data_IF_207059473666
#
_entry.id   IF_207059473666
#
_cell.length_a   1.000
_cell.length_b   1.000
_cell.length_c   1.000
_cell.angle_alpha   90.00
_cell.angle_beta   90.00
_cell.angle_gamma   90.00
#
_symmetry.space_group_name_H-M   'P 1'
#
loop_
_entity.id
_entity.type
_entity.pdbx_description
1 polymer ?
#
# COMPACT_ATOMS: atom_id res chain seq x y z
N UNK A 1 -5.71 -3.58 -25.79
CA UNK A 1 -4.52 -3.44 -25.15
C UNK A 1 -4.37 -2.32 -24.70
N UNK A 2 -4.20 -0.80 -25.57
CA UNK A 2 -4.11 0.55 -24.94
C UNK A 2 -4.82 1.06 -24.22
N UNK A 3 -5.90 0.88 -23.22
CA UNK A 3 -6.47 0.92 -22.30
C UNK A 3 -5.98 0.75 -21.06
N UNK A 4 -5.51 -0.55 -20.83
CA UNK A 4 -4.53 -1.09 -19.82
C UNK A 4 -2.98 -0.58 -19.91
N UNK A 5 -2.93 0.17 -20.42
CA UNK A 5 -1.08 0.94 -20.38
C UNK A 5 -1.51 1.76 -19.03
N UNK A 6 -2.08 3.03 -19.14
CA UNK A 6 -1.89 4.02 -18.68
C UNK A 6 -2.29 3.63 -17.02
N UNK A 7 -2.94 2.64 -16.56
CA UNK A 7 -3.06 1.51 -15.39
C UNK A 7 -1.93 1.26 -14.91
N UNK A 8 -1.33 0.32 -15.71
CA UNK A 8 0.11 0.11 -15.54
C UNK A 8 0.98 1.28 -15.36
N UNK A 9 1.14 1.76 -15.88
CA UNK A 9 2.07 3.12 -15.79
C UNK A 9 1.97 3.83 -14.46
N UNK A 10 0.56 4.26 -14.40
CA UNK A 10 -0.02 4.92 -13.12
C UNK A 10 0.51 4.12 -11.55
N UNK A 11 -0.07 2.96 -11.80
CA UNK A 11 0.59 1.68 -10.91
C UNK A 11 2.03 1.89 -10.84
N UNK A 12 2.70 0.96 -11.56
CA UNK A 12 4.38 1.52 -11.15
C UNK A 12 4.50 2.25 -10.68
N UNK A 13 4.68 3.78 -11.55
CA UNK A 13 5.03 4.77 -11.34
C UNK A 13 4.81 4.81 -9.11
N UNK A 14 3.87 4.67 -9.16
CA UNK A 14 3.08 4.76 -7.39
C UNK A 14 4.64 4.04 -6.48
N UNK A 15 4.31 2.55 -7.72
CA UNK A 15 5.14 1.54 -6.51
C UNK A 15 6.31 1.66 -6.32
N UNK A 16 7.28 2.12 -7.67
CA UNK A 16 8.63 3.05 -7.85
C UNK A 16 8.29 3.59 -6.58
N UNK A 17 7.89 5.11 -6.84
CA UNK A 17 8.37 6.23 -5.59
C UNK A 17 8.16 5.91 -4.22
N UNK A 18 6.77 4.63 -4.09
CA UNK A 18 6.72 4.55 -2.53
C UNK A 18 7.83 3.88 -2.54
N UNK A 19 8.34 2.85 -2.85
CA UNK A 19 10.20 2.28 -2.47
C UNK A 19 10.99 3.05 -2.41
N UNK A 20 11.12 4.41 -3.76
CA UNK A 20 12.23 4.89 -3.12
C UNK A 20 11.90 6.01 -1.99
N UNK A 21 10.57 6.30 -1.80
CA UNK A 21 9.99 7.65 -0.78
C UNK A 21 10.38 6.66 0.80
N UNK A 22 10.54 5.53 0.87
CA UNK A 22 9.99 4.88 2.10
C UNK A 22 11.48 5.10 2.30
N UNK A 23 12.39 5.70 1.90
CA UNK A 23 13.95 5.66 2.57
C UNK A 23 13.95 7.09 3.20
N UNK A 24 12.92 7.74 3.33
CA UNK A 24 13.05 9.52 3.89
C UNK A 24 11.93 9.48 4.60
N UNK A 25 12.19 9.96 5.75
CA UNK A 25 11.83 10.16 7.14
C UNK A 25 10.93 11.58 6.47
N UNK A 26 9.46 11.42 7.76
CA UNK A 26 8.97 12.07 7.61
C UNK A 26 8.42 12.60 8.97
N UNK A 27 8.93 13.56 9.65
CA UNK A 27 8.92 13.84 11.13
C UNK A 27 9.45 12.93 11.62
N UNK A 28 9.51 12.04 12.60
CA UNK A 28 10.08 11.36 13.63
C UNK A 28 10.32 9.80 13.61
N UNK A 29 8.86 9.70 12.54
CA UNK A 29 8.31 8.08 13.14
C UNK A 29 7.80 7.74 11.33
N UNK A 30 7.32 8.60 10.56
CA UNK A 30 6.64 8.20 9.45
C UNK A 30 7.78 8.53 8.23
N UNK A 31 7.84 7.76 6.96
CA UNK A 31 8.25 7.90 5.71
C UNK A 31 7.47 8.40 5.03
N UNK A 32 7.76 9.48 3.66
CA UNK A 32 7.43 9.70 2.65
C UNK A 32 6.08 8.96 1.79
N UNK A 33 6.78 7.09 2.14
CA UNK A 33 6.24 5.92 1.19
C UNK A 33 4.54 6.26 1.96
N UNK A 34 4.74 6.36 3.06
CA UNK A 34 2.87 6.58 3.86
C UNK A 34 2.02 7.35 2.78
N UNK A 35 2.45 8.41 2.32
CA UNK A 35 1.38 9.44 1.64
C UNK A 35 1.66 8.50 0.37
N UNK A 36 2.29 7.95 -0.11
CA UNK A 36 2.43 7.81 -1.92
C UNK A 36 1.56 6.68 -1.94
N UNK A 37 2.20 5.55 -1.13
CA UNK A 37 1.81 4.39 -1.03
C UNK A 37 0.15 4.49 -1.07
N UNK A 38 -0.99 4.91 -0.67
CA UNK A 38 -1.88 5.08 -0.67
C UNK A 38 -2.66 5.37 -2.09
N UNK A 39 -1.73 5.98 -2.87
CA UNK A 39 -2.58 6.31 -4.23
C UNK A 39 -2.90 5.27 -5.15
N UNK A 40 -1.52 3.67 -4.64
CA UNK A 40 -2.28 2.83 -5.65
C UNK A 40 -3.81 2.21 -5.58
N UNK A 41 -4.55 2.54 -4.31
CA UNK A 41 -5.92 1.71 -4.34
C UNK A 41 -6.66 2.98 -5.34
N UNK A 42 -6.09 4.52 -5.35
CA UNK A 42 -6.98 5.39 -6.12
C UNK A 42 -7.04 4.31 -7.76
N UNK A 43 -6.16 4.32 -8.06
CA UNK A 43 -5.65 3.34 -9.92
C UNK A 43 -6.45 2.32 -9.33
N UNK A 44 -5.90 1.06 -8.91
CA UNK A 44 -6.72 -0.02 -8.52
C UNK A 44 -8.46 0.12 -8.78
N UNK A 45 -9.33 1.11 -8.52
CA UNK A 45 -10.19 1.38 -8.01
C UNK A 45 -10.86 2.37 -9.17
N UNK A 46 -9.83 3.69 -9.74
CA UNK A 46 -10.50 3.36 -11.54
C UNK A 46 -10.41 3.12 -12.37
N UNK A 47 -9.36 1.94 -11.93
CA UNK A 47 -9.40 1.21 -13.16
C UNK A 47 -10.36 0.08 -13.39
N UNK A 48 -10.91 -0.52 -12.01
CA UNK A 48 -12.04 -1.42 -11.63
C UNK A 48 -13.41 -0.58 -11.90
N UNK A 49 -13.37 0.45 -11.78
CA UNK A 49 -14.83 1.31 -12.42
C UNK A 49 -15.06 0.96 -13.72
N UNK A 50 -13.56 1.98 -14.25
CA UNK A 50 -14.10 2.13 -15.85
C UNK A 50 -13.64 0.66 -16.81
N UNK A 51 -12.84 0.11 -16.25
CA UNK A 51 -12.02 -1.20 -17.09
C UNK A 51 -12.86 -2.59 -16.69
N UNK A 52 -13.27 -2.55 -15.68
CA UNK A 52 -13.69 -4.26 -14.64
C UNK A 52 -12.31 -4.30 -13.92
N UNK A 53 -13.12 -5.59 -12.72
CA UNK A 53 -12.25 -6.22 -12.33
C UNK A 53 -10.88 -7.33 -12.72
N UNK A 54 -11.36 -7.57 -14.20
CA UNK A 54 -10.36 -8.19 -14.99
C UNK A 54 -9.05 -7.48 -15.14
N UNK A 55 -9.67 -6.05 -15.34
CA UNK A 55 -8.38 -4.70 -16.08
C UNK A 55 -8.00 -4.55 -14.74
N UNK A 56 -8.47 -4.44 -13.73
CA UNK A 56 -8.07 -3.77 -12.07
C UNK A 56 -6.71 -5.12 -11.63
N UNK A 57 -7.07 -6.25 -11.64
CA UNK A 57 -6.30 -7.35 -11.78
C UNK A 57 -4.92 -7.17 -12.19
N UNK A 58 -4.92 -6.98 -13.00
CA UNK A 58 -3.73 -6.76 -14.77
C UNK A 58 -3.08 -5.89 -14.30
N UNK A 59 -3.65 -4.80 -13.57
CA UNK A 59 -2.97 -3.43 -13.40
C UNK A 59 -2.07 -3.55 -11.72
N UNK A 60 -2.57 -4.71 -11.32
CA UNK A 60 -2.45 -4.98 -9.70
C UNK A 60 -1.22 -5.74 -9.82
N UNK A 61 -1.03 -6.85 -10.80
CA UNK A 61 -0.42 -8.17 -10.81
C UNK A 61 0.93 -6.59 -11.40
N UNK A 62 0.52 -6.00 -12.09
CA UNK A 62 1.83 -5.56 -13.16
C UNK A 62 2.69 -4.72 -11.47
N UNK A 63 1.80 -3.77 -10.83
CA UNK A 63 2.44 -3.12 -9.90
C UNK A 63 3.08 -4.30 -8.99
N UNK A 64 2.49 -5.24 -8.20
CA UNK A 64 3.54 -6.28 -7.93
C UNK A 64 4.21 -6.65 -8.52
N UNK A 65 4.93 -7.12 -9.74
CA UNK A 65 6.06 -7.74 -10.37
C UNK A 65 7.16 -6.12 -10.18
N UNK A 66 6.56 -5.11 -10.59
CA UNK A 66 7.73 -3.81 -10.16
C UNK A 66 7.78 -3.95 -8.41
N UNK A 67 6.79 -4.05 -7.80
CA UNK A 67 7.01 -4.08 -6.37
C UNK A 67 8.66 -5.15 -5.75
N UNK A 68 7.94 -6.39 -6.20
CA UNK A 68 9.37 -7.34 -6.69
C UNK A 68 10.78 -6.87 -6.97
N UNK A 69 10.30 -6.46 -8.01
CA UNK A 69 12.05 -5.91 -8.66
C UNK A 69 12.33 -5.18 -8.42
N UNK A 70 11.60 -3.80 -7.61
CA UNK A 70 11.88 -2.57 -6.22
C UNK A 70 12.51 -3.14 -5.28
N UNK A 71 11.85 -4.45 -4.79
CA UNK A 71 12.68 -5.48 -3.24
C UNK A 71 13.73 -6.00 -3.26
N UNK A 72 13.88 -6.49 -4.75
CA UNK A 72 14.71 -7.04 -5.34
C UNK A 72 16.29 -6.84 -5.19
N UNK A 73 16.04 -5.24 -6.19
CA UNK A 73 17.13 -4.06 -6.34
C UNK A 73 17.39 -3.60 -4.76
N UNK A 74 16.01 -3.41 -3.92
CA UNK A 74 16.57 -3.10 -2.47
C UNK A 74 17.48 -3.66 -1.79
N UNK A 75 17.06 -4.93 -1.73
CA UNK A 75 18.23 -6.21 -0.88
C UNK A 75 19.81 -6.02 -1.40
N UNK A 76 19.80 -5.58 -2.55
CA UNK A 76 21.20 -5.25 -3.37
C UNK A 76 21.95 -3.86 -2.92
N UNK A 77 21.40 -3.05 -2.76
CA UNK A 77 21.74 -1.82 -2.10
C UNK A 77 21.70 -2.07 -0.66
N UNK A 78 22.96 -1.89 -0.01
CA UNK A 78 23.71 -1.46 1.47
C UNK A 78 23.67 -0.27 1.77
N UNK A 79 22.99 0.49 2.82
CA UNK A 79 23.13 1.39 2.83
C UNK A 79 24.07 1.87 4.60
N UNK A 80 23.77 2.68 5.48
CA UNK A 80 24.15 2.85 6.67
C UNK A 80 24.48 1.73 7.66
N UNK A 81 22.73 0.94 7.65
CA UNK A 81 22.39 0.43 8.44
C UNK A 81 22.39 -1.29 7.82
N UNK A 82 22.14 -1.44 7.11
CA UNK A 82 22.55 -3.01 6.58
C UNK A 82 21.72 -2.65 4.66
N UNK A 83 21.21 -3.35 4.05
CA UNK A 83 19.98 -4.15 2.93
C UNK A 83 19.34 -2.98 3.28
N UNK A 84 18.69 -1.68 2.17
CA UNK A 84 17.69 -1.04 1.93
C UNK A 84 16.25 -1.41 2.13
N UNK A 85 16.25 -2.95 1.67
CA UNK A 85 15.31 -3.97 2.12
C UNK A 85 15.65 -4.79 2.41
N UNK A 86 15.22 -5.58 3.72
CA UNK A 86 14.98 -6.86 3.98
C UNK A 86 14.49 -7.97 3.41
N UNK A 87 14.78 -9.12 3.56
CA UNK A 87 13.73 -10.10 3.12
C UNK A 87 12.53 -9.66 3.37
N UNK A 88 12.39 -9.75 4.56
CA UNK A 88 10.98 -9.63 5.42
C UNK A 88 10.31 -8.47 5.08
N UNK A 89 10.80 -7.54 4.46
CA UNK A 89 10.36 -6.25 3.98
C UNK A 89 9.93 -6.25 2.91
N UNK A 90 10.01 -7.13 2.04
CA UNK A 90 10.12 -7.58 0.23
C UNK A 90 9.17 -8.56 0.84
N UNK A 91 8.92 -9.59 1.58
CA UNK A 91 7.83 -10.93 1.87
C UNK A 91 6.75 -9.70 2.28
N UNK A 92 6.22 -9.48 2.81
CA UNK A 92 5.61 -8.38 3.77
C UNK A 92 5.24 -7.16 2.71
N UNK A 93 6.02 -6.73 2.51
CA UNK A 93 5.33 -5.26 1.01
C UNK A 93 4.39 -6.61 -0.23
N UNK A 94 5.24 -7.68 -0.21
CA UNK A 94 4.72 -8.68 -1.50
C UNK A 94 3.62 -8.80 -1.25
N UNK A 95 3.00 -9.47 -0.04
CA UNK A 95 1.89 -10.33 0.65
C UNK A 95 0.91 -9.24 0.96
N UNK A 96 1.16 -8.15 1.31
CA UNK A 96 -0.15 -6.66 1.60
C UNK A 96 -0.33 -6.63 0.91
N UNK A 97 0.71 -5.92 -0.45
CA UNK A 97 0.16 -5.42 -1.50
C UNK A 97 -0.75 -6.13 -2.49
N UNK A 98 -0.45 -7.27 -2.45
CA UNK A 98 -1.61 -7.94 -3.59
C UNK A 98 -2.59 -8.70 -2.69
N UNK A 99 -2.78 -9.27 -1.42
CA UNK A 99 -3.94 -9.67 -0.35
C UNK A 99 -4.67 -8.52 -0.79
N UNK A 100 -4.00 -6.85 -0.58
CA UNK A 100 -4.92 -5.73 0.02
C UNK A 100 -5.84 -5.53 -1.17
N UNK A 101 -4.66 -5.21 -2.35
CA UNK A 101 -5.30 -5.10 -3.94
C UNK A 101 -6.24 -5.71 -4.40
N UNK A 102 -6.32 -6.90 -4.38
CA UNK A 102 -7.52 -8.38 -5.36
C UNK A 102 -8.29 -8.48 -3.62
N UNK A 103 -8.50 -7.73 -2.62
CA UNK A 103 -9.63 -7.67 -1.50
C UNK A 103 -10.47 -6.25 -1.72
N UNK A 104 -9.44 -5.28 -2.03
CA UNK A 104 -10.28 -4.22 -2.78
C UNK A 104 -11.03 -4.15 -4.46
N UNK A 105 -10.11 -5.57 -5.09
CA UNK A 105 -10.91 -5.20 -6.22
C UNK A 105 -12.62 -6.03 -6.55
N UNK A 106 -12.12 -6.98 -5.59
CA UNK A 106 -13.58 -8.07 -5.36
C UNK A 106 -14.71 -6.66 -4.26
N UNK A 107 -13.82 -6.41 -3.45
CA UNK A 107 -15.16 -5.21 -2.53
C UNK A 107 -15.64 -4.14 -3.33
N UNK A 108 -15.04 -3.66 -4.35
CA UNK A 108 -15.00 -2.46 -5.19
C UNK A 108 -16.19 -3.18 -6.10
N UNK A 109 -15.86 -3.98 -6.94
CA UNK A 109 -16.87 -4.65 -8.05
C UNK A 109 -18.01 -5.21 -7.41
N UNK A 110 -17.71 -5.52 -6.18
CA UNK A 110 -19.21 -6.16 -5.65
C UNK A 110 -20.19 -4.93 -5.00
N UNK A 111 -19.69 -3.72 -5.12
CA UNK A 111 -20.40 -2.26 -4.41
C UNK A 111 -20.27 -1.91 -5.28
N UNK A 112 -19.96 -1.68 -6.93
CA UNK A 112 -20.06 -1.12 -7.84
C UNK A 112 -21.38 -0.40 -8.16
N UNK A 113 -22.03 -0.70 -8.37
CA UNK A 113 -23.56 -0.40 -8.91
C UNK A 113 -24.07 0.68 -7.76
N UNK A 114 -23.65 0.67 -6.28
CA UNK A 114 -24.54 1.50 -5.58
C UNK A 114 -24.07 3.09 -5.81
N UNK A 115 -23.80 3.38 -4.65
CA UNK A 115 -23.83 5.38 -4.61
C UNK A 115 -22.24 5.43 -5.21
N UNK A 116 -21.67 6.43 -5.68
CA UNK A 116 -20.21 6.85 -6.79
C UNK A 116 -19.21 6.35 -5.47
N UNK A 117 -19.35 6.94 -4.18
CA UNK A 117 -18.04 6.53 -3.18
C UNK A 117 -18.09 5.56 -2.38
N UNK A 118 -19.17 4.68 -2.63
CA UNK A 118 -19.24 3.62 -1.39
C UNK A 118 -18.52 2.78 -1.65
N UNK A 119 -18.70 2.43 -3.04
CA UNK A 119 -17.16 1.38 -3.60
C UNK A 119 -16.10 1.73 -3.23
N UNK A 120 -15.24 2.81 -3.57
CA UNK A 120 -13.85 3.04 -3.55
C UNK A 120 -13.24 3.27 -2.16
N UNK A 121 -14.77 4.00 -1.22
CA UNK A 121 -14.06 4.20 0.28
C UNK A 121 -14.23 3.03 0.85
N UNK A 122 -15.31 2.08 0.59
CA UNK A 122 -15.37 0.54 1.47
C UNK A 122 -14.25 -0.14 1.21
N UNK A 123 -13.90 -0.99 -0.26
CA UNK A 123 -12.85 -1.26 -0.73
C UNK A 123 -11.60 -1.09 0.21
N UNK A 124 -11.18 0.56 -0.59
CA UNK A 124 -9.85 1.08 -0.12
C UNK A 124 -10.00 0.76 1.64
N UNK A 125 -10.75 1.29 2.22
CA UNK A 125 -10.70 1.57 4.11
C UNK A 125 -10.24 -0.18 4.32
N UNK A 126 -11.23 -1.64 3.79
CA UNK A 126 -11.23 -2.72 4.10
C UNK A 126 -9.51 -2.98 4.01
N UNK A 127 -9.46 -2.72 2.34
CA UNK A 127 -7.84 -2.96 1.87
C UNK A 127 -6.71 -2.45 2.65
N UNK A 128 -6.53 -1.36 3.28
CA UNK A 128 -5.97 -0.68 3.68
C UNK A 128 -6.01 -1.09 5.28
N UNK A 129 -6.72 -1.96 5.91
CA UNK A 129 -6.73 -2.58 6.70
C UNK A 129 -5.82 -4.04 7.06
N UNK A 130 -6.06 -4.20 6.27
CA UNK A 130 -5.70 -5.80 5.65
C UNK A 130 -4.11 -5.66 4.99
N UNK A 131 -3.78 -4.88 4.77
CA UNK A 131 -2.28 -4.48 4.26
C UNK A 131 -1.36 -3.89 4.77
N UNK A 132 -1.92 -2.84 5.89
CA UNK A 132 -1.23 -2.61 7.70
C UNK A 132 -0.79 -3.53 8.41
N UNK A 133 -2.24 -4.65 8.73
CA UNK A 133 -2.11 -5.80 9.48
C UNK A 133 -0.87 -6.49 9.16
N UNK A 134 -0.78 -6.69 7.51
CA UNK A 134 -0.13 -7.99 7.19
C UNK A 134 1.23 -7.03 6.94
N UNK A 135 1.41 -6.26 6.50
CA UNK A 135 2.73 -5.46 6.12
C UNK A 135 3.69 -5.23 7.23
N UNK A 136 3.23 -4.54 8.24
CA UNK A 136 3.56 -4.26 9.84
C UNK A 136 4.19 -5.60 10.48
N UNK A 137 2.75 -7.09 10.58
CA UNK A 137 3.73 -7.86 11.19
C UNK A 137 4.49 -8.85 10.79
N UNK A 138 4.61 -9.00 9.26
CA UNK A 138 5.13 -10.15 8.80
C UNK A 138 6.52 -8.71 8.52
N UNK A 139 6.75 -7.95 8.34
CA UNK A 139 8.05 -6.86 8.82
C UNK A 139 8.54 -6.86 9.85
N UNK A 140 8.01 -6.34 10.94
CA UNK A 140 8.39 -6.13 11.80
C UNK A 140 8.22 -6.32 13.32
N UNK A 141 7.20 -7.78 13.20
CA UNK A 141 7.09 -8.44 14.79
C UNK A 141 7.93 -9.42 14.93
N UNK A 142 8.36 -9.53 16.66
CA UNK A 142 9.25 -10.32 16.74
C UNK A 142 9.27 -11.79 17.09
N UNK A 143 8.16 -11.94 16.20
CA UNK A 143 6.90 -13.61 16.49
C UNK A 143 7.19 -13.98 14.92
N UNK A 144 7.41 -13.43 13.99
CA UNK A 144 8.47 -13.76 12.95
C UNK A 144 9.89 -13.51 12.69
N UNK A 145 10.40 -13.07 13.51
CA UNK A 145 12.08 -12.87 13.59
C UNK A 145 12.70 -13.90 13.13
N UNK A 146 12.36 -15.23 12.91
CA UNK A 146 13.09 -16.34 12.30
C UNK A 146 13.25 -16.47 11.39
N UNK A 147 11.99 -15.44 10.25
CA UNK A 147 12.14 -16.10 8.74
C UNK A 147 13.60 -15.19 8.50
N UNK A 148 13.87 -14.71 8.95
CA UNK A 148 15.49 -13.99 8.64
C UNK A 148 16.33 -13.01 9.76
N UNK A 149 16.84 -14.31 10.65
CA UNK A 149 17.76 -13.61 11.89
C UNK A 149 18.71 -13.18 11.69
N UNK A 150 18.79 -12.80 10.58
CA UNK A 150 20.67 -12.05 10.54
C UNK A 150 20.19 -10.30 10.37
N UNK A 151 18.93 -9.84 10.33
CA UNK A 151 18.51 -9.04 10.07
C UNK A 151 18.01 -8.49 11.48
N UNK A 152 17.77 -7.96 12.73
CA UNK A 152 17.43 -7.22 13.90
C UNK A 152 16.30 -6.45 13.86
N UNK A 153 15.01 -6.76 14.80
CA UNK A 153 14.44 -5.88 14.56
C UNK A 153 13.91 -5.12 15.88
N UNK A 154 14.38 -5.62 17.09
CA UNK A 154 14.41 -5.51 18.28
C UNK A 154 13.99 -3.90 18.59
N UNK A 155 14.23 -3.25 17.89
CA UNK A 155 14.22 -1.54 17.81
C UNK A 155 12.60 -1.32 17.26
N UNK A 156 12.06 -2.24 16.52
CA UNK A 156 10.55 -1.80 16.21
C UNK A 156 9.77 -2.92 17.20
N UNK A 157 10.11 -3.66 18.07
CA UNK A 157 9.69 -4.33 19.21
C UNK A 157 10.09 -3.24 20.66
N UNK A 158 10.10 -2.21 20.85
CA UNK A 158 10.65 -1.41 21.64
C UNK A 158 8.83 -0.76 22.39
N UNK A 159 8.58 -1.73 24.11
CA UNK A 159 7.55 -0.80 24.53
C UNK A 159 7.18 0.87 24.53
N UNK A 160 6.58 1.04 23.76
CA UNK A 160 5.79 2.42 23.79
C UNK A 160 4.69 2.78 23.65
N UNK A 161 4.41 3.84 24.49
CA UNK A 161 2.57 4.38 24.62
C UNK A 161 2.51 4.73 22.84
N UNK A 162 1.26 3.71 22.93
CA UNK A 162 0.92 4.24 21.15
C UNK A 162 0.56 5.45 20.99
N UNK A 163 1.29 6.01 19.81
CA UNK A 163 0.68 7.74 19.45
C UNK A 163 1.32 7.97 20.47
N UNK A 164 2.52 8.21 21.10
CA UNK A 164 2.44 8.47 22.15
C UNK A 164 1.84 8.86 23.59
N UNK A 165 0.38 8.30 23.24
CA UNK A 165 -0.69 8.49 24.50
C UNK A 165 -1.08 7.78 24.61
N UNK A 166 -1.31 6.38 24.37
CA UNK A 166 -2.03 5.28 24.26
C UNK A 166 -1.10 4.12 25.14
N UNK A 167 -2.23 2.90 25.27
CA UNK A 167 -1.44 1.97 25.68
C UNK A 167 0.00 1.52 25.72
N UNK A 168 0.88 0.55 26.49
CA UNK A 168 2.03 0.09 25.72
C UNK A 168 1.85 -0.62 25.22
N UNK A 169 2.40 -0.68 23.75
CA UNK A 169 2.88 -1.65 22.80
C UNK A 169 4.02 -1.71 21.89
N UNK A 170 4.62 -2.64 21.33
CA UNK A 170 5.75 -2.35 20.36
C UNK A 170 5.46 -1.52 19.41
N UNK A 171 6.49 -0.58 18.87
CA UNK A 171 6.86 0.61 18.40
C UNK A 171 6.31 0.10 17.07
N UNK A 172 6.70 -1.14 16.45
CA UNK A 172 5.60 -1.27 15.03
C UNK A 172 4.68 -1.13 15.10
N UNK A 173 3.68 -1.25 16.14
CA UNK A 173 2.24 -1.19 16.38
C UNK A 173 1.75 0.20 16.16
N UNK A 174 2.51 0.97 17.18
CA UNK A 174 2.48 2.55 16.77
C UNK A 174 2.50 3.23 15.34
N UNK A 175 3.75 2.79 14.74
CA UNK A 175 3.45 2.69 13.62
C UNK A 175 2.89 2.25 12.44
N UNK A 176 2.05 1.02 12.64
CA UNK A 176 1.44 0.37 11.73
C UNK A 176 0.20 1.22 12.15
N UNK A 177 -0.58 1.80 12.94
CA UNK A 177 -0.91 2.92 13.35
C UNK A 177 -1.65 4.17 12.82
N UNK A 178 -0.24 4.67 12.76
CA UNK A 178 -0.31 6.09 12.13
C UNK A 178 -0.28 6.36 10.81
N UNK A 179 0.32 4.67 9.99
CA UNK A 179 0.20 4.54 8.69
C UNK A 179 -1.00 4.40 8.78
N UNK A 180 -1.87 3.59 8.91
CA UNK A 180 -3.56 3.20 8.70
C UNK A 180 -4.24 4.56 9.03
N UNK A 181 -3.96 5.68 9.81
CA UNK A 181 -4.16 7.11 9.58
C UNK A 181 -4.35 8.01 8.69
N UNK A 182 -2.73 7.51 8.29
CA UNK A 182 -2.48 8.12 7.04
C UNK A 182 -3.12 7.68 5.46
N UNK A 183 -3.67 6.18 5.76
CA UNK A 183 -4.34 5.82 4.44
C UNK A 183 -5.66 6.13 4.48
N UNK A 184 -6.56 6.30 5.79
CA UNK A 184 -7.27 6.61 6.44
C UNK A 184 -7.92 8.34 5.30
N UNK A 185 -7.37 9.03 5.86
CA UNK A 185 -7.26 10.40 5.36
C UNK A 185 -7.08 10.35 3.88
N UNK A 186 -5.92 9.94 3.11
CA UNK A 186 -6.01 9.62 1.82
C UNK A 186 -7.06 8.96 1.17
N UNK A 187 -8.03 8.34 1.32
CA UNK A 187 -8.85 7.23 1.10
C UNK A 187 -9.91 8.08 0.99
N UNK A 188 -10.41 9.46 2.01
CA UNK A 188 -11.39 10.40 2.03
C UNK A 188 -10.60 11.30 0.73
N UNK A 189 -9.42 12.03 0.83
CA UNK A 189 -9.34 12.72 -0.21
C UNK A 189 -9.19 12.43 -1.22
N UNK A 190 -9.09 11.12 -1.70
CA UNK A 190 -8.64 10.20 -3.16
C UNK A 190 -10.10 10.16 -3.47
N UNK A 191 -11.02 10.60 -3.07
CA UNK A 191 -12.22 10.30 -3.35
C UNK A 191 -13.10 11.22 -4.41
N UNK A 192 -12.13 12.50 -4.24
CA UNK A 192 -12.25 13.99 -4.88
C UNK A 192 -11.81 13.42 -6.92
N UNK A 193 -10.16 13.32 -6.91
CA UNK A 193 -9.78 12.85 -8.29
C UNK A 193 -10.38 11.47 -8.55
N UNK A 194 -11.09 10.47 -7.62
CA UNK A 194 -11.67 9.60 -8.24
C UNK A 194 -13.07 10.24 -9.24
N UNK A 195 -13.67 10.80 -8.34
CA UNK A 195 -14.93 10.89 -8.95
C UNK A 195 -14.79 12.05 -10.47
N UNK A 196 -13.13 12.98 -10.43
CA UNK A 196 -13.23 13.76 -11.22
C UNK A 196 -12.80 12.46 -12.44
N UNK A 197 -11.70 11.90 -12.18
CA UNK A 197 -11.10 10.91 -13.46
C UNK A 197 -12.25 10.04 -13.96
N UNK A 198 -13.15 9.44 -13.31
CA UNK A 198 -14.00 8.27 -13.67
C UNK A 198 -14.76 9.19 -14.46
N UNK A 199 -15.68 10.41 -14.28
CA UNK A 199 -16.89 11.22 -14.88
C UNK A 199 -15.54 11.54 -16.34
N UNK A 200 -14.39 11.94 -16.56
CA UNK A 200 -13.52 11.98 -17.36
C UNK A 200 -13.51 11.57 -17.95
N UNK A 201 -13.05 10.17 -17.90
CA UNK A 201 -13.18 8.75 -18.88
C UNK A 201 -14.45 8.48 -19.30
N UNK A 202 -15.27 8.64 -18.45
CA UNK A 202 -16.63 7.81 -19.06
C UNK A 202 -17.30 8.72 -20.29
N UNK A 203 -16.97 10.32 -19.84
CA UNK A 203 -17.56 10.46 -20.98
C UNK A 203 -16.58 10.84 -22.37
N UNK A 204 -15.36 10.70 -22.40
CA UNK A 204 -14.85 10.38 -23.63
C UNK A 204 -15.10 8.83 -24.10
N UNK A 205 -14.99 8.38 -23.71
CA UNK A 205 -15.82 6.64 -24.35
C UNK A 205 -17.11 6.50 -24.68
N UNK A 206 -18.15 7.51 -23.99
CA UNK A 206 -19.71 7.27 -24.69
C UNK A 206 -19.51 8.14 -25.55
#
# INVERSE_FOLDING_TARGET
MTRLIPGILAMAAIVVASNILVQFLFGQWLTWGAFTYPLAFLVTDVMNRVYGAGTARKVVFAGFLTGVACSVIGTQITGEFGPLVTWRIALGSGLAFLTAQLLDVAIFDRLRDGVWWRAPLVSTLIGSVVDTALFFTIAFSSTLAWVEPANDVAWANEAIALLGQGPVAPLWVSLAVADWVVKLILALVALIPFRLIVKQITTRVA
#
